data_IF_166460889918
#
_entry.id   IF_166460889918
#
_cell.length_a   1.000
_cell.length_b   1.000
_cell.length_c   1.000
_cell.angle_alpha   90.00
_cell.angle_beta   90.00
_cell.angle_gamma   90.00
#
_symmetry.space_group_name_H-M   'P 1'
#
loop_
_entity.id
_entity.type
_entity.pdbx_description
1 polymer ?
#
# COMPACT_ATOMS: atom_id res chain seq x y z
N UNK A 1 -1.17 -4.48 0.21
CA UNK A 1 -2.27 -5.62 1.05
C UNK A 1 -2.93 -5.97 0.17
N UNK A 2 -3.91 -6.95 -0.18
CA UNK A 2 -5.09 -7.49 -1.21
C UNK A 2 -6.33 -7.19 -1.12
N UNK A 3 -6.61 -6.45 0.28
CA UNK A 3 -8.06 -5.54 0.36
C UNK A 3 -7.71 -4.02 0.30
N UNK A 4 -9.34 -3.61 0.14
CA UNK A 4 -9.69 -2.15 0.00
C UNK A 4 -8.79 -0.76 0.90
N UNK A 5 -8.03 -1.82 1.88
CA UNK A 5 -7.79 -1.11 3.06
C UNK A 5 -6.77 -1.86 3.89
N UNK A 6 -5.77 -0.82 4.39
CA UNK A 6 -4.47 -1.40 5.22
C UNK A 6 -4.79 -2.05 6.40
N UNK A 7 -5.97 -1.17 7.18
CA UNK A 7 -6.86 -1.37 8.45
C UNK A 7 -7.72 -2.38 8.26
N UNK A 8 -7.90 -3.37 9.14
CA UNK A 8 -9.58 -4.26 8.99
C UNK A 8 -10.56 -3.26 9.02
N UNK A 9 -11.46 -3.74 8.05
CA UNK A 9 -13.16 -3.38 7.53
C UNK A 9 -13.85 -2.80 8.88
N UNK A 10 -13.88 -3.74 10.44
CA UNK A 10 -14.54 -3.31 11.13
C UNK A 10 -13.65 -2.15 12.12
N UNK A 11 -12.99 -1.65 11.69
CA UNK A 11 -12.71 -0.49 12.95
C UNK A 11 -13.22 0.85 12.24
N UNK A 12 -12.59 1.40 13.09
CA UNK A 12 -13.13 3.03 12.85
C UNK A 12 -11.85 3.78 13.48
N UNK A 13 -10.70 3.53 14.24
CA UNK A 13 -9.97 4.13 14.49
C UNK A 13 -8.49 4.11 13.78
N UNK A 14 -8.42 3.11 12.49
CA UNK A 14 -7.28 3.63 11.13
C UNK A 14 -5.97 3.23 11.58
N UNK A 15 -5.36 2.37 12.97
CA UNK A 15 -4.29 2.50 13.36
C UNK A 15 -3.26 2.10 12.55
N UNK A 16 -3.68 1.33 11.59
CA UNK A 16 -2.03 1.09 10.71
C UNK A 16 -2.40 2.38 9.77
N UNK A 17 -2.87 3.21 9.21
CA UNK A 17 -2.90 4.44 8.45
C UNK A 17 -1.99 5.36 9.49
N UNK A 18 -2.62 5.65 10.72
CA UNK A 18 -2.26 6.75 11.92
C UNK A 18 -0.76 6.46 11.80
N UNK A 19 0.09 5.36 12.00
CA UNK A 19 1.06 4.72 12.16
C UNK A 19 2.09 4.96 11.34
N UNK A 20 1.60 4.07 10.66
CA UNK A 20 2.61 4.53 9.04
C UNK A 20 2.72 5.63 8.15
N UNK A 21 1.71 6.53 8.16
CA UNK A 21 1.52 7.23 7.79
C UNK A 21 1.97 8.53 8.54
N UNK A 22 2.20 8.67 9.99
CA UNK A 22 2.88 9.37 10.90
C UNK A 22 4.46 8.98 10.85
N UNK A 23 4.75 8.08 10.50
CA UNK A 23 6.11 7.07 10.05
C UNK A 23 6.56 8.08 9.14
N UNK A 24 6.07 8.63 7.96
CA UNK A 24 6.00 8.43 6.23
C UNK A 24 6.31 8.05 5.68
N UNK A 25 5.64 6.52 6.04
CA UNK A 25 5.76 5.06 5.49
C UNK A 25 4.63 4.47 4.47
N UNK A 26 5.03 4.36 3.17
CA UNK A 26 3.95 4.47 2.07
C UNK A 26 3.24 2.81 2.30
N UNK A 27 2.03 2.78 1.70
CA UNK A 27 1.35 1.47 1.75
C UNK A 27 0.69 1.38 0.53
N UNK A 28 0.52 0.12 0.15
CA UNK A 28 0.10 0.41 -1.30
C UNK A 28 -0.98 -1.24 -0.87
N UNK A 29 -2.04 -1.28 -1.36
CA UNK A 29 -3.50 -0.98 -1.46
C UNK A 29 -4.11 -1.99 -2.71
N UNK A 30 -5.41 -2.94 -2.85
CA UNK A 30 -5.23 -3.37 -3.93
C UNK A 30 -4.18 -4.46 -4.50
N UNK A 31 -3.49 -4.98 -3.90
CA UNK A 31 -2.38 -5.85 -4.37
C UNK A 31 -2.73 -7.00 -5.37
N UNK A 32 -2.32 -7.33 -6.51
CA UNK A 32 -3.14 -8.74 -6.55
C UNK A 32 -1.15 -9.83 -7.04
N UNK A 33 -1.78 -10.82 -7.12
CA UNK A 33 -0.64 -11.90 -7.74
C UNK A 33 0.28 -12.60 -6.40
N UNK A 34 0.24 -11.47 -4.83
CA UNK A 34 0.86 -12.30 -4.16
C UNK A 34 1.67 -13.58 -4.04
N UNK A 35 -0.01 -14.33 -4.30
CA UNK A 35 0.44 -15.62 -4.16
C UNK A 35 1.76 -16.29 -5.11
N UNK A 36 1.83 -15.78 -5.97
CA UNK A 36 2.92 -15.96 -7.29
C UNK A 36 4.12 -15.50 -6.86
N UNK A 37 4.44 -14.64 -5.51
CA UNK A 37 6.12 -14.49 -4.92
C UNK A 37 6.54 -15.07 -4.03
N UNK A 38 7.90 -15.55 -4.00
CA UNK A 38 8.74 -16.20 -3.29
C UNK A 38 8.23 -15.29 -1.62
N UNK A 39 8.73 -15.84 -0.72
CA UNK A 39 8.15 -15.36 0.79
C UNK A 39 9.51 -14.32 0.61
N UNK A 40 10.41 -13.82 -0.01
CA UNK A 40 11.61 -13.10 0.18
C UNK A 40 12.71 -13.28 -1.14
N UNK A 41 13.56 -11.93 -1.41
CA UNK A 41 14.19 -11.98 -2.42
C UNK A 41 13.15 -11.08 -3.49
N UNK A 42 11.69 -10.23 -3.64
CA UNK A 42 11.20 -9.83 -4.41
C UNK A 42 11.74 -8.04 -4.18
N UNK A 43 11.80 -7.63 -5.41
CA UNK A 43 11.91 -5.96 -5.81
C UNK A 43 10.53 -5.64 -5.86
N UNK A 44 10.08 -4.54 -5.16
CA UNK A 44 9.08 -4.40 -5.66
C UNK A 44 9.09 -2.34 -6.28
N UNK A 45 8.34 -2.30 -7.26
CA UNK A 45 8.16 -1.13 -8.12
C UNK A 45 6.67 -0.49 -7.68
N UNK A 46 6.79 0.28 -6.75
CA UNK A 46 5.74 1.07 -6.73
C UNK A 46 5.64 2.86 -6.57
N UNK A 47 6.25 2.99 -8.14
CA UNK A 47 6.05 4.42 -8.37
C UNK A 47 4.49 4.94 -8.94
N UNK A 48 4.11 6.10 -7.93
CA UNK A 48 2.65 6.86 -8.59
C UNK A 48 3.00 8.20 -9.37
N UNK A 49 2.07 7.93 -9.63
CA UNK A 49 1.84 9.60 -10.39
C UNK A 49 2.12 10.52 -9.69
N UNK A 50 2.78 11.77 -10.06
CA UNK A 50 3.02 13.09 -9.50
C UNK A 50 1.43 13.60 -9.46
N UNK A 51 1.17 14.16 -8.19
CA UNK A 51 -0.20 14.49 -7.74
C UNK A 51 0.13 16.03 -7.10
N UNK A 52 0.42 17.25 -7.58
CA UNK A 52 0.35 18.56 -7.01
C UNK A 52 -0.44 18.27 -5.28
N UNK A 53 0.51 18.51 -4.39
CA UNK A 53 0.23 18.17 -3.06
C UNK A 53 -0.89 16.87 -2.57
N UNK A 54 -0.76 16.09 -3.77
CA UNK A 54 -1.50 14.55 -3.37
C UNK A 54 -0.48 13.73 -2.30
N UNK A 55 -2.24 13.03 -1.75
CA UNK A 55 -2.18 12.23 -0.71
C UNK A 55 -1.50 10.73 -0.89
N UNK A 56 -1.80 10.25 -2.09
CA UNK A 56 -1.68 9.08 -2.47
C UNK A 56 -2.02 9.38 -4.19
N UNK A 57 -1.79 8.18 -4.40
CA UNK A 57 -2.09 8.09 -6.40
C UNK A 57 -2.41 6.68 -6.82
N UNK A 58 -3.07 6.35 -7.58
CA UNK A 58 -3.49 4.91 -8.19
C UNK A 58 -1.94 4.86 -8.72
N UNK A 59 -1.28 3.32 -8.56
CA UNK A 59 -0.60 2.69 -8.71
C UNK A 59 -0.42 1.75 -9.72
N UNK A 60 0.52 1.44 -10.89
CA UNK A 60 0.51 0.05 -11.35
C UNK A 60 2.11 -0.31 -10.84
N UNK A 61 1.51 -1.64 -9.70
CA UNK A 61 2.86 -2.68 -9.31
C UNK A 61 3.60 -3.16 -10.22
N UNK A 62 4.82 -3.40 -10.19
CA UNK A 62 5.21 -4.23 -11.32
C UNK A 62 6.37 -5.30 -10.04
N UNK A 63 6.37 -6.66 -10.12
CA UNK A 63 6.84 -7.00 -9.20
C UNK A 63 8.17 -8.12 -10.00
#
# INVERSE_FOLDING_TARGET
IDTLSIDPGNTKTFLAHKIFLNKRIFMTENADNLNLLPANGVTLFAVPFEVDAGTGAPIQDSL
#
